data_IF_236114396568
#
_entry.id   IF_236114396568
#
_cell.length_a   1.000
_cell.length_b   1.000
_cell.length_c   1.000
_cell.angle_alpha   90.00
_cell.angle_beta   90.00
_cell.angle_gamma   90.00
#
_symmetry.space_group_name_H-M   'P 1'
#
loop_
_entity.id
_entity.type
_entity.pdbx_description
1 polymer ?
#
# COMPACT_ATOMS: atom_id res chain seq x y z
N UNK A 1 -0.85 -18.81 29.15
CA UNK A 1 0.12 -17.58 29.02
C UNK A 1 -0.44 -17.53 27.72
N UNK A 2 -1.76 -16.62 27.96
CA UNK A 2 -1.92 -15.68 26.29
C UNK A 2 -0.81 -14.76 25.37
N UNK A 3 -0.39 -15.29 24.32
CA UNK A 3 0.38 -14.21 24.02
C UNK A 3 -0.25 -13.18 23.70
N UNK A 4 0.31 -11.88 24.39
CA UNK A 4 -0.20 -10.59 23.84
C UNK A 4 0.65 -10.11 22.34
N UNK A 5 -0.19 -10.35 21.89
CA UNK A 5 0.55 -10.13 19.96
C UNK A 5 0.26 -8.50 20.22
N UNK A 6 1.63 -8.08 19.54
CA UNK A 6 1.43 -6.59 19.59
C UNK A 6 0.55 -6.28 18.43
N UNK A 7 -0.69 -5.96 17.99
CA UNK A 7 -1.74 -5.64 16.52
C UNK A 7 -1.27 -5.00 16.24
N UNK A 8 0.05 -4.47 15.48
CA UNK A 8 0.57 -3.76 14.57
C UNK A 8 -1.49 -3.41 12.97
N UNK A 9 -2.09 -2.74 12.98
CA UNK A 9 -3.04 -2.97 12.12
C UNK A 9 -2.42 -1.63 10.78
N UNK A 10 -2.92 -2.51 9.58
CA UNK A 10 -2.67 -1.76 8.28
C UNK A 10 -3.85 -1.55 7.79
N UNK A 11 -3.97 -0.53 6.52
CA UNK A 11 -5.01 -0.56 5.79
C UNK A 11 -4.08 0.45 4.51
N UNK A 12 -4.74 -0.12 3.36
CA UNK A 12 -3.58 0.56 1.84
C UNK A 12 -4.73 0.76 1.11
N UNK A 13 -4.54 1.99 0.52
CA UNK A 13 -5.49 2.31 -0.79
C UNK A 13 -4.11 2.61 -2.10
N UNK A 14 -4.81 1.68 -3.03
CA UNK A 14 -4.07 2.46 -4.45
C UNK A 14 -4.88 3.69 -4.63
N UNK A 15 -4.44 4.49 -5.57
CA UNK A 15 -5.09 5.99 -6.50
C UNK A 15 -3.93 6.31 -7.05
N UNK A 16 -4.55 6.58 -8.45
CA UNK A 16 -3.61 7.38 -10.00
C UNK A 16 -2.82 8.13 -9.09
N UNK A 17 -3.40 9.06 -8.21
CA UNK A 17 -2.41 10.31 -7.39
C UNK A 17 -2.84 10.31 -5.80
N UNK A 18 -1.55 10.46 -5.16
CA UNK A 18 -1.98 10.83 -3.81
C UNK A 18 -1.32 12.17 -3.20
N UNK A 19 -1.82 13.30 -3.12
CA UNK A 19 -0.96 14.66 -2.09
C UNK A 19 -1.65 14.39 -0.77
N UNK A 20 -0.58 15.05 -0.26
CA UNK A 20 -0.74 15.65 0.98
C UNK A 20 -1.08 17.14 1.33
N UNK A 21 -1.73 17.54 1.78
CA UNK A 21 -1.81 19.09 2.24
C UNK A 21 -1.18 19.37 3.47
N UNK A 22 -0.55 19.91 3.52
CA UNK A 22 0.32 20.24 4.85
C UNK A 22 -0.22 21.32 5.71
N UNK A 23 -1.28 22.12 5.24
CA UNK A 23 -1.97 23.29 5.79
C UNK A 23 -2.90 22.70 6.48
N UNK A 24 -3.90 21.56 6.11
CA UNK A 24 -4.82 21.04 6.61
C UNK A 24 -4.59 19.29 7.16
N UNK A 25 -3.17 19.35 6.76
CA UNK A 25 -2.58 17.70 7.40
C UNK A 25 -3.69 16.55 6.62
N UNK A 26 -4.02 16.58 5.67
CA UNK A 26 -4.76 15.50 5.47
C UNK A 26 -4.29 14.93 3.59
N UNK A 27 -4.63 13.77 3.33
CA UNK A 27 -4.19 13.34 1.86
C UNK A 27 -5.68 13.67 1.47
N UNK A 28 -5.23 14.47 -0.02
CA UNK A 28 -6.04 14.02 -1.10
C UNK A 28 -5.79 13.09 -2.10
N UNK A 29 -6.86 12.06 -2.10
CA UNK A 29 -7.03 11.00 -3.28
C UNK A 29 -7.54 11.52 -4.33
N UNK A 30 -6.78 11.30 -5.76
CA UNK A 30 -7.43 11.46 -6.93
C UNK A 30 -7.66 9.75 -7.52
N UNK A 31 -8.85 9.45 -8.14
CA UNK A 31 -8.96 8.20 -8.42
C UNK A 31 -8.56 7.18 -8.10
N UNK A 32 -9.29 6.79 -6.60
CA UNK A 32 -8.75 5.49 -6.18
C UNK A 32 -9.30 4.67 -6.90
N UNK A 33 -8.58 3.38 -7.21
CA UNK A 33 -7.75 2.50 -8.44
C UNK A 33 -8.46 1.12 -8.15
N UNK A 34 -9.67 0.89 -8.80
CA UNK A 34 -10.03 -0.89 -8.79
C UNK A 34 -9.49 -1.54 -9.61
N UNK A 35 -9.23 -0.89 -10.62
CA UNK A 35 -8.37 -1.53 -11.59
C UNK A 35 -7.67 -0.56 -12.64
N UNK A 36 -6.18 -1.17 -13.26
CA UNK A 36 -5.20 0.12 -13.65
C UNK A 36 -5.75 -0.48 -15.35
N UNK A 37 -5.53 0.03 -16.68
CA UNK A 37 -5.58 0.01 -17.50
C UNK A 37 -4.71 0.71 -18.51
N UNK A 38 -3.53 0.14 -19.45
CA UNK A 38 -2.87 0.21 -20.08
C UNK A 38 -3.12 -0.30 -20.93
N UNK A 39 -2.02 0.62 -22.16
CA UNK A 39 -1.97 0.69 -23.22
C UNK A 39 -1.56 -0.36 -24.28
N UNK A 40 -0.98 -0.80 -23.90
CA UNK A 40 0.09 -2.23 -24.40
C UNK A 40 0.87 -3.03 -23.26
N UNK A 41 0.94 -4.30 -23.83
CA UNK A 41 1.78 -4.75 -23.05
C UNK A 41 3.21 -5.67 -23.95
N UNK A 42 4.23 -5.52 -23.13
CA UNK A 42 4.45 -5.02 -21.81
C UNK A 42 4.41 -3.58 -21.50
N UNK A 43 4.42 -2.81 -20.01
CA UNK A 43 4.30 -1.35 -19.70
C UNK A 43 4.74 -1.37 -18.38
N UNK A 44 5.40 -0.16 -18.26
CA UNK A 44 5.80 0.17 -17.10
C UNK A 44 4.45 1.03 -16.15
N UNK A 45 4.06 0.45 -15.13
CA UNK A 45 2.71 1.14 -14.71
C UNK A 45 3.34 1.86 -13.19
N UNK A 46 2.91 2.75 -12.61
CA UNK A 46 2.76 3.45 -11.74
C UNK A 46 1.51 3.61 -10.85
N UNK A 47 1.24 3.69 -9.87
CA UNK A 47 0.30 3.93 -8.68
C UNK A 47 0.66 4.77 -7.70
N UNK A 48 0.24 5.46 -7.12
CA UNK A 48 0.69 5.97 -5.74
C UNK A 48 -0.63 5.00 -4.39
N UNK A 49 0.49 4.74 -3.01
CA UNK A 49 -0.15 3.80 -2.44
C UNK A 49 -0.18 5.10 -0.96
N UNK A 50 -1.31 4.83 -0.60
CA UNK A 50 -1.58 5.31 0.95
C UNK A 50 -1.77 4.11 1.88
N UNK A 51 -0.81 4.24 2.85
CA UNK A 51 -1.04 3.02 3.57
C UNK A 51 -0.97 3.77 5.21
N UNK A 52 -1.89 3.62 5.67
CA UNK A 52 -2.25 4.11 7.11
C UNK A 52 -2.37 2.84 8.12
N UNK A 53 -1.06 3.10 9.29
CA UNK A 53 -0.67 2.49 10.22
C UNK A 53 -1.14 2.75 11.61
N UNK A 54 -1.42 1.93 12.36
CA UNK A 54 -2.14 1.86 13.82
C UNK A 54 -1.65 1.09 14.91
N UNK A 55 -1.07 1.44 15.43
CA UNK A 55 0.39 0.66 16.51
C UNK A 55 -0.87 0.69 18.05
N UNK A 56 -0.51 -0.46 18.20
CA UNK A 56 -0.99 -0.66 19.66
C UNK A 56 -0.03 0.34 20.71
N UNK A 57 -0.27 0.64 21.65
CA UNK A 57 0.42 1.43 22.75
C UNK A 57 1.47 0.82 23.49
N UNK A 58 2.23 -0.13 23.11
CA UNK A 58 3.41 -0.86 23.22
C UNK A 58 4.82 -0.53 22.52
N UNK A 59 4.36 -0.02 21.14
CA UNK A 59 5.01 -0.18 20.13
C UNK A 59 5.13 1.16 19.27
N UNK A 60 6.00 2.34 19.48
CA UNK A 60 6.42 3.19 18.78
C UNK A 60 7.56 3.33 17.40
N UNK A 61 7.75 1.95 16.96
CA UNK A 61 8.61 2.07 16.04
C UNK A 61 8.98 0.46 15.51
N UNK A 62 9.21 0.04 14.36
CA UNK A 62 8.64 -1.50 13.43
C UNK A 62 9.65 -1.44 11.95
N UNK A 63 9.19 -2.14 11.70
CA UNK A 63 9.71 -2.33 9.78
C UNK A 63 8.35 -2.92 9.44
N UNK A 64 7.83 -2.12 8.39
CA UNK A 64 6.86 -3.36 7.30
C UNK A 64 7.62 -3.35 5.74
N UNK A 65 7.13 -4.25 4.78
CA UNK A 65 7.18 -4.79 3.82
C UNK A 65 6.08 -4.05 2.85
N UNK A 66 6.20 -3.10 1.53
CA UNK A 66 5.16 -3.18 1.17
C UNK A 66 5.96 -3.52 -0.23
N UNK A 67 4.42 -4.90 -0.47
CA UNK A 67 5.16 -5.86 -1.70
C UNK A 67 4.16 -5.47 -3.11
N UNK A 68 4.27 -5.62 -4.15
CA UNK A 68 2.98 -5.96 -5.32
C UNK A 68 3.61 -7.15 -5.71
N UNK A 69 2.80 -7.94 -6.37
CA UNK A 69 2.36 -9.57 -6.40
C UNK A 69 1.90 -9.74 -7.78
N UNK A 70 2.01 -10.71 -8.89
CA UNK A 70 1.12 -10.71 -9.56
C UNK A 70 0.31 -12.33 -9.27
N UNK A 71 -0.78 -12.51 -10.16
CA UNK A 71 -1.55 -14.11 -9.60
C UNK A 71 -0.71 -15.25 -9.97
N UNK A 72 0.41 -15.13 -10.45
CA UNK A 72 1.39 -16.10 -10.52
C UNK A 72 2.48 -16.38 -9.03
N UNK A 73 1.82 -15.29 -7.86
CA UNK A 73 2.73 -14.89 -6.68
C UNK A 73 3.86 -13.93 -6.77
N UNK A 74 4.48 -13.91 -8.08
CA UNK A 74 5.42 -13.45 -8.72
C UNK A 74 5.79 -11.83 -7.84
N UNK A 75 6.60 -11.27 -7.67
CA UNK A 75 7.03 -9.94 -6.51
C UNK A 75 7.59 -8.92 -8.26
N UNK A 76 6.47 -8.92 -8.04
CA UNK A 76 7.01 -7.36 -9.18
C UNK A 76 7.70 -5.95 -8.84
N UNK A 77 7.18 -5.72 -7.30
CA UNK A 77 8.07 -4.69 -6.48
C UNK A 77 7.99 -5.13 -4.90
N UNK A 78 9.19 -4.46 -4.02
CA UNK A 78 9.22 -4.51 -3.06
C UNK A 78 10.02 -3.22 -2.28
N UNK A 79 9.33 -3.02 -0.87
CA UNK A 79 10.36 -2.22 -0.30
C UNK A 79 10.18 -2.37 1.16
N UNK A 80 11.59 -1.90 1.93
CA UNK A 80 11.08 -2.09 3.04
C UNK A 80 11.34 -0.63 3.57
N UNK A 81 10.43 -0.07 4.72
CA UNK A 81 10.32 0.75 5.65
C UNK A 81 10.18 0.56 7.11
N UNK A 82 11.25 1.42 7.74
CA UNK A 82 10.96 1.78 9.26
C UNK A 82 9.76 2.53 9.34
N UNK A 83 8.77 2.33 10.47
CA UNK A 83 7.83 3.01 10.35
C UNK A 83 7.45 3.25 12.09
N UNK A 84 7.13 4.48 12.52
CA UNK A 84 7.39 5.17 14.25
C UNK A 84 6.12 5.77 14.30
N UNK A 85 5.47 5.90 15.16
CA UNK A 85 4.06 6.67 15.78
C UNK A 85 4.95 8.37 15.29
N UNK A 86 3.99 9.06 14.93
CA UNK A 86 4.52 10.39 14.50
C UNK A 86 3.06 10.94 14.83
N UNK A 87 2.01 10.54 14.97
CA UNK A 87 0.57 11.55 15.47
C UNK A 87 0.70 11.76 17.04
N UNK A 88 0.12 13.04 16.72
CA UNK A 88 0.53 13.66 18.03
C UNK A 88 -0.61 13.06 19.42
N UNK A 89 -0.47 13.76 20.27
CA UNK A 89 -0.75 13.35 21.73
C UNK A 89 -2.06 13.13 21.84
N UNK A 90 -2.93 12.54 22.22
CA UNK A 90 -4.38 12.34 22.16
C UNK A 90 -5.28 11.92 20.80
N UNK A 91 -4.62 11.75 19.78
CA UNK A 91 -4.90 10.72 18.88
C UNK A 91 -4.42 9.02 18.77
N UNK A 92 -5.17 8.37 18.02
CA UNK A 92 -4.51 6.61 18.19
C UNK A 92 -3.48 7.14 17.29
N UNK A 93 -2.45 6.29 18.38
CA UNK A 93 -1.23 5.93 17.84
C UNK A 93 -0.90 5.56 16.52
N UNK A 94 0.05 6.01 15.79
CA UNK A 94 -0.02 5.60 14.31
C UNK A 94 0.94 6.69 13.38
N UNK A 95 1.04 5.98 11.78
CA UNK A 95 1.82 6.64 11.23
C UNK A 95 0.85 6.60 9.62
N UNK A 96 1.00 7.54 8.60
CA UNK A 96 0.75 7.32 7.41
C UNK A 96 1.85 7.12 6.06
N UNK A 97 1.92 6.28 5.41
CA UNK A 97 3.18 6.51 4.22
C UNK A 97 2.52 6.82 3.20
N UNK A 98 2.77 7.81 1.87
CA UNK A 98 2.16 7.68 0.83
C UNK A 98 3.67 7.38 -0.11
N UNK A 99 3.63 6.46 -0.74
CA UNK A 99 4.21 6.18 -1.85
C UNK A 99 4.14 6.15 -3.31
N UNK A 100 4.53 6.88 -4.31
CA UNK A 100 4.49 5.74 -5.85
C UNK A 100 5.57 4.37 -5.78
N UNK A 101 4.78 3.49 -6.29
CA UNK A 101 5.27 2.63 -6.76
C UNK A 101 5.25 2.04 -8.31
N UNK A 102 6.22 2.16 -8.92
CA UNK A 102 6.63 1.63 -10.23
C UNK A 102 6.59 0.09 -10.36
N UNK A 103 6.03 -0.43 -11.31
CA UNK A 103 6.02 -2.15 -11.92
C UNK A 103 5.96 -2.40 -12.86
N UNK A 104 6.11 -3.34 -13.87
CA UNK A 104 6.45 -4.00 -14.81
C UNK A 104 4.85 -4.74 -15.36
N UNK A 105 4.02 -4.37 -16.10
CA UNK A 105 2.82 -5.70 -16.45
C UNK A 105 3.41 -6.00 -17.88
N UNK A 106 3.16 -7.30 -17.76
CA UNK A 106 3.60 -8.13 -19.18
C UNK A 106 2.34 -8.69 -19.55
N UNK A 107 1.32 -8.73 -19.25
CA UNK A 107 0.04 -9.18 -19.47
C UNK A 107 -1.40 -8.71 -18.53
N UNK A 108 -2.56 -9.06 -18.95
CA UNK A 108 -3.48 -8.63 -17.88
C UNK A 108 -3.53 -9.20 -17.06
N UNK A 109 -3.44 -9.21 -15.49
CA UNK A 109 -3.34 -10.09 -14.39
C UNK A 109 -3.88 -9.49 -13.31
N UNK A 110 -4.73 -10.47 -12.24
CA UNK A 110 -4.89 -9.31 -11.18
C UNK A 110 -3.46 -9.01 -10.29
N UNK A 111 -3.05 -8.21 -9.61
CA UNK A 111 -2.19 -7.76 -8.27
C UNK A 111 -2.81 -7.42 -7.48
N UNK A 112 -2.01 -8.01 -6.30
CA UNK A 112 -1.92 -7.99 -5.03
C UNK A 112 -0.72 -7.24 -4.28
N UNK A 113 -1.44 -5.74 -4.00
CA UNK A 113 -0.58 -4.83 -2.97
C UNK A 113 -0.51 -5.43 -1.45
N UNK A 114 0.07 -5.93 -0.91
CA UNK A 114 0.52 -6.60 0.55
C UNK A 114 0.81 -5.42 1.37
N UNK A 115 0.87 -5.45 2.11
CA UNK A 115 1.73 -4.34 3.81
C UNK A 115 1.36 -5.53 4.93
N UNK A 116 2.70 -5.88 4.91
CA UNK A 116 3.58 -7.14 5.66
C UNK A 116 4.35 -6.50 6.73
N UNK A 117 3.88 -7.52 8.15
CA UNK A 117 5.15 -7.50 8.97
C UNK A 117 5.69 -8.66 9.55
N UNK A 118 7.32 -9.12 9.06
CA UNK A 118 7.90 -10.02 9.35
C UNK A 118 7.09 -11.05 8.20
N UNK A 119 6.50 -12.10 8.73
CA UNK A 119 5.56 -12.94 7.35
C UNK A 119 4.02 -13.18 7.56
N UNK A 120 3.55 -12.23 8.24
CA UNK A 120 2.09 -11.56 8.99
C UNK A 120 1.45 -10.18 6.98
N UNK A 121 0.93 -11.15 6.72
CA UNK A 121 -0.02 -9.91 5.88
C UNK A 121 -1.33 -8.77 6.50
N UNK A 122 -0.62 -7.89 7.17
CA UNK A 122 -1.75 -6.86 7.71
C UNK A 122 -2.76 -6.28 7.06
N UNK A 123 -2.64 -6.11 5.50
CA UNK A 123 -3.61 -5.31 4.59
C UNK A 123 -3.27 -5.98 3.49
N UNK A 124 -4.24 -6.21 2.42
CA UNK A 124 -3.76 -6.16 0.87
C UNK A 124 -4.90 -5.40 0.21
N UNK A 125 -4.54 -5.36 -0.89
CA UNK A 125 -4.91 -4.46 -1.85
C UNK A 125 -5.28 -5.11 -3.14
N UNK A 126 -6.01 -5.44 -3.84
CA UNK A 126 -6.55 -6.17 -5.27
C UNK A 126 -6.62 -4.92 -6.04
N UNK A 127 -5.96 -5.18 -7.44
CA UNK A 127 -5.69 -3.96 -8.09
C UNK A 127 -5.74 -5.33 -9.91
N UNK A 128 -6.97 -4.99 -10.57
CA UNK A 128 -6.96 -5.63 -11.63
C UNK A 128 -6.63 -4.90 -12.45
N UNK A 129 -5.62 -5.31 -13.60
CA UNK A 129 -5.21 -4.68 -14.74
C UNK A 129 -5.62 -5.27 -16.25
N UNK A 130 -5.99 -4.91 -17.16
CA UNK A 130 -6.50 -4.42 -18.31
C UNK A 130 -5.87 -4.10 -19.57
N UNK A 131 -6.00 -4.22 -20.49
CA UNK A 131 -5.55 -3.74 -21.81
C UNK A 131 -6.64 -3.00 -21.80
N UNK A 132 -5.97 -1.51 -22.87
CA UNK A 132 -7.06 -1.26 -23.78
C UNK A 132 -7.93 -2.02 -24.76
N UNK A 133 -8.93 -1.96 -24.78
CA UNK A 133 -9.94 -2.98 -25.73
C UNK A 133 -10.29 -1.74 -26.54
N UNK A 134 -10.03 -1.64 -27.69
CA UNK A 134 -10.74 -0.90 -28.74
C UNK A 134 -12.10 -1.02 -29.31
N UNK A 135 -13.00 -0.96 -28.20
CA UNK A 135 -14.76 -1.42 -28.91
C UNK A 135 -14.97 -0.09 -29.67
#
# INVERSE_FOLDING_TARGET
MASSASSLKASVIAAREIRYDPELRTHHLNHVLNHLTVPTFPFIASCDLLVKLTFDNRESETQIEIQVKDDDHRVLFSVLKEVRNVRQSGLPSGCDLSLRIPFLIERENLLSVEVKRANDTLAQYDLFVRGISNE
#
